data_IF_856492752154
#
_entry.id   IF_856492752154
#
_cell.length_a   1.000
_cell.length_b   1.000
_cell.length_c   1.000
_cell.angle_alpha   90.00
_cell.angle_beta   90.00
_cell.angle_gamma   90.00
#
_symmetry.space_group_name_H-M   'P 1'
#
loop_
_entity.id
_entity.type
_entity.pdbx_description
1 polymer ?
#
# COMPACT_ATOMS: atom_id res chain seq x y z
N UNK A 1 8.21 -7.14 23.46
CA UNK A 1 8.12 -5.88 22.76
C UNK A 1 8.89 -4.76 22.93
N UNK A 2 9.64 -4.46 21.75
CA UNK A 2 10.72 -3.52 22.09
C UNK A 2 9.72 -2.06 22.00
N UNK A 3 9.67 -1.16 23.04
CA UNK A 3 9.40 0.02 22.77
C UNK A 3 10.36 1.78 22.27
N UNK A 4 9.85 2.01 21.50
CA UNK A 4 10.62 3.51 21.34
C UNK A 4 9.75 4.36 22.04
N UNK A 5 10.44 5.43 22.39
CA UNK A 5 9.86 7.05 22.49
C UNK A 5 10.37 7.91 21.94
N UNK A 6 9.43 8.60 21.16
CA UNK A 6 9.07 9.54 19.78
C UNK A 6 9.21 11.03 20.09
N UNK A 7 9.49 11.88 19.77
CA UNK A 7 9.65 13.52 19.88
C UNK A 7 8.91 13.84 18.66
N UNK A 8 8.05 14.41 18.56
CA UNK A 8 7.74 15.00 16.94
C UNK A 8 7.09 16.37 17.20
N UNK A 9 7.18 17.01 15.97
CA UNK A 9 7.45 18.48 15.79
C UNK A 9 5.75 19.06 14.79
N UNK A 10 5.11 19.20 15.19
CA UNK A 10 3.88 19.58 14.61
C UNK A 10 3.06 21.22 14.22
N UNK A 11 2.91 21.53 13.12
CA UNK A 11 2.32 22.75 13.02
C UNK A 11 1.13 23.05 14.48
N UNK A 12 1.43 24.23 14.83
CA UNK A 12 -0.30 24.54 16.14
C UNK A 12 -1.46 23.85 15.65
N UNK A 13 -1.95 24.39 14.53
CA UNK A 13 -3.48 23.97 14.08
C UNK A 13 -3.44 22.68 14.36
N UNK A 14 -2.56 21.73 13.76
CA UNK A 14 -2.42 19.92 13.32
C UNK A 14 -3.00 19.96 15.20
N UNK A 15 -1.98 20.28 15.95
CA UNK A 15 -1.97 19.78 17.44
C UNK A 15 -3.44 20.80 17.67
N UNK A 16 -4.05 21.47 17.57
CA UNK A 16 -5.39 21.67 18.14
C UNK A 16 -6.22 20.94 17.79
N UNK A 17 -6.42 20.34 16.37
CA UNK A 17 -7.08 19.60 15.98
C UNK A 17 -7.05 18.48 16.39
N UNK A 18 -6.41 17.87 16.85
CA UNK A 18 -5.77 16.30 17.38
C UNK A 18 -6.22 16.59 18.81
N UNK A 19 -6.11 17.70 19.66
CA UNK A 19 -6.44 17.72 20.84
C UNK A 19 -8.56 17.68 20.77
N UNK A 20 -8.82 18.65 20.16
CA UNK A 20 -9.98 18.63 20.19
C UNK A 20 -10.75 16.79 19.91
N UNK A 21 -10.01 16.14 18.95
CA UNK A 21 -10.30 14.96 18.90
C UNK A 21 -10.25 14.27 20.30
N UNK A 22 -9.36 14.63 20.98
CA UNK A 22 -9.13 13.54 22.46
C UNK A 22 -10.44 14.16 23.27
N UNK A 23 -10.45 15.65 22.94
CA UNK A 23 -11.93 15.90 24.08
C UNK A 23 -13.03 16.30 23.64
N UNK A 24 -13.13 15.34 22.69
CA UNK A 24 -14.68 14.63 21.91
C UNK A 24 -14.50 13.03 21.91
N UNK A 25 -13.61 12.49 22.97
CA UNK A 25 -13.55 11.35 23.01
C UNK A 25 -13.12 10.04 22.01
N UNK A 26 -12.97 10.56 20.56
CA UNK A 26 -11.98 9.85 19.89
C UNK A 26 -11.22 8.67 20.15
N UNK A 27 -10.27 9.70 20.66
CA UNK A 27 -8.73 8.77 21.19
C UNK A 27 -8.87 9.61 22.64
N UNK A 28 -8.46 8.11 23.51
CA UNK A 28 -8.12 8.80 24.91
C UNK A 28 -6.57 9.37 25.17
N UNK A 29 -6.01 9.55 24.64
CA UNK A 29 -4.61 10.75 24.60
C UNK A 29 -4.00 10.98 23.14
N UNK A 30 -3.71 12.01 23.05
CA UNK A 30 -2.87 12.55 22.41
C UNK A 30 -1.52 11.70 21.28
N UNK A 31 -1.22 10.60 22.56
CA UNK A 31 -0.48 9.78 22.24
C UNK A 31 -1.22 8.29 21.50
N UNK A 32 -2.17 8.00 21.35
CA UNK A 32 -3.02 7.53 20.76
C UNK A 32 -3.10 7.67 19.69
N UNK A 33 -3.64 8.65 19.62
CA UNK A 33 -4.10 9.32 18.16
C UNK A 33 -2.40 9.34 17.22
N UNK A 34 -1.56 9.97 17.93
CA UNK A 34 0.15 9.89 17.28
C UNK A 34 0.11 8.25 16.21
N UNK A 35 -0.27 7.55 17.49
CA UNK A 35 0.49 5.80 16.95
C UNK A 35 -0.62 5.11 16.02
N UNK A 36 -2.01 5.50 16.11
CA UNK A 36 -3.20 5.07 15.38
C UNK A 36 -2.70 6.09 14.06
N UNK A 37 -2.31 7.23 13.87
CA UNK A 37 -2.13 7.88 12.46
C UNK A 37 -1.11 7.52 11.56
N UNK A 38 0.43 7.11 12.43
CA UNK A 38 1.21 6.26 12.22
C UNK A 38 1.46 5.09 11.75
N UNK A 39 0.06 4.35 12.55
CA UNK A 39 -0.18 2.76 11.61
C UNK A 39 -0.74 2.84 10.49
N UNK A 40 -1.62 3.92 10.48
CA UNK A 40 -2.24 3.73 9.40
C UNK A 40 -1.74 4.30 7.99
N UNK A 41 -0.64 5.57 8.38
CA UNK A 41 -0.30 5.63 6.74
C UNK A 41 1.08 4.72 7.11
N UNK A 42 1.36 3.85 7.77
CA UNK A 42 2.45 2.33 7.59
C UNK A 42 1.26 1.55 7.06
N UNK A 43 0.28 1.33 7.06
CA UNK A 43 -0.21 0.63 6.15
C UNK A 43 -0.82 0.83 4.90
N UNK A 44 -1.16 2.24 4.89
CA UNK A 44 -1.21 2.50 3.24
C UNK A 44 0.38 2.81 2.40
N UNK A 45 1.21 2.13 3.17
CA UNK A 45 2.27 2.19 1.95
C UNK A 45 3.01 1.15 2.34
N UNK A 46 2.70 0.05 3.48
CA UNK A 46 2.56 -1.08 3.05
C UNK A 46 1.29 -1.79 1.87
N UNK A 47 2.21 -1.55 0.31
CA UNK A 47 1.57 -2.32 -0.26
C UNK A 47 1.81 -3.71 0.30
N UNK A 48 1.23 -4.60 0.32
CA UNK A 48 1.47 -6.22 0.43
C UNK A 48 2.28 -6.34 -0.66
N UNK A 49 3.56 -6.59 -0.27
CA UNK A 49 4.50 -6.89 -1.24
C UNK A 49 3.46 -8.57 -1.30
N UNK A 50 2.30 -8.57 -2.08
CA UNK A 50 1.71 -10.06 -2.04
C UNK A 50 2.90 -10.84 -2.84
N UNK A 51 3.33 -11.97 -1.79
CA UNK A 51 4.03 -12.71 -2.37
C UNK A 51 3.56 -13.73 -3.34
N UNK A 52 3.96 -13.12 -4.14
CA UNK A 52 3.38 -13.52 -5.51
C UNK A 52 3.63 -15.42 -5.04
N UNK A 53 2.60 -16.49 -5.24
CA UNK A 53 2.98 -17.85 -5.19
C UNK A 53 4.26 -18.35 -6.48
N UNK A 54 4.36 -19.20 -5.93
CA UNK A 54 5.41 -20.22 -6.91
C UNK A 54 4.84 -20.36 -8.32
N UNK A 55 3.57 -20.58 -8.39
CA UNK A 55 2.37 -20.02 -9.74
C UNK A 55 2.70 -18.61 -9.96
N UNK A 56 2.41 -16.92 -9.68
CA UNK A 56 2.02 -16.58 -10.29
C UNK A 56 3.81 -16.22 -10.53
N UNK A 57 4.71 -16.28 -9.69
CA UNK A 57 6.36 -16.09 -10.40
C UNK A 57 6.77 -17.01 -11.62
N UNK A 58 5.81 -18.14 -11.81
CA UNK A 58 6.14 -18.77 -12.88
C UNK A 58 5.71 -18.38 -14.10
N UNK A 59 4.55 -18.01 -13.79
CA UNK A 59 4.11 -17.22 -15.41
C UNK A 59 5.07 -15.97 -15.31
N UNK A 60 5.14 -15.01 -14.86
CA UNK A 60 6.13 -13.80 -14.70
C UNK A 60 6.92 -14.44 -15.83
N UNK A 61 8.23 -15.72 -14.70
CA UNK A 61 9.44 -15.60 -15.59
C UNK A 61 8.73 -16.75 -16.86
N UNK A 62 7.51 -17.15 -17.25
CA UNK A 62 7.48 -17.65 -18.56
C UNK A 62 7.08 -16.69 -19.20
N UNK A 63 6.21 -15.25 -19.35
CA UNK A 63 6.10 -14.11 -20.22
C UNK A 63 7.64 -13.67 -20.38
N UNK A 64 8.61 -13.53 -19.87
CA UNK A 64 9.76 -12.94 -20.20
C UNK A 64 10.45 -13.54 -20.65
N UNK A 65 10.38 -15.18 -20.83
CA UNK A 65 11.21 -16.15 -21.81
C UNK A 65 10.68 -16.04 -23.13
N UNK A 66 9.62 -15.57 -23.27
CA UNK A 66 8.39 -15.34 -24.44
C UNK A 66 8.93 -14.22 -25.52
N UNK A 67 8.62 -13.00 -24.49
CA UNK A 67 9.26 -11.77 -24.74
C UNK A 67 10.98 -11.89 -25.52
N UNK A 68 11.86 -12.72 -24.72
CA UNK A 68 13.30 -13.15 -25.23
C UNK A 68 13.21 -13.61 -26.37
N UNK A 69 12.38 -15.12 -26.86
CA UNK A 69 12.23 -15.84 -27.82
C UNK A 69 11.62 -14.61 -29.00
N UNK A 70 10.81 -13.44 -28.66
CA UNK A 70 10.55 -12.97 -29.38
C UNK A 70 8.52 -13.77 -29.89
N UNK A 71 8.16 -14.33 -28.78
CA UNK A 71 6.62 -14.70 -28.84
C UNK A 71 5.64 -14.29 -28.83
N UNK A 72 5.83 -12.67 -27.66
CA UNK A 72 4.99 -11.91 -27.50
C UNK A 72 3.49 -12.19 -28.71
N UNK A 73 2.49 -12.17 -28.31
CA UNK A 73 1.35 -11.66 -28.92
C UNK A 73 0.95 -10.20 -29.22
N UNK A 74 0.33 -10.15 -30.03
CA UNK A 74 0.28 -8.56 -30.52
C UNK A 74 -0.97 -7.72 -29.59
N UNK A 75 -0.69 -7.10 -29.61
CA UNK A 75 -1.71 -6.03 -29.06
C UNK A 75 -3.35 -6.26 -29.07
N UNK A 76 -3.42 -6.43 -30.75
CA UNK A 76 -4.66 -6.72 -31.37
C UNK A 76 -5.66 -7.81 -30.95
N UNK A 77 -4.26 -9.06 -30.65
CA UNK A 77 -4.93 -10.79 -30.75
C UNK A 77 -5.28 -10.75 -28.95
N UNK A 78 -4.83 -9.75 -28.33
CA UNK A 78 -4.69 -10.19 -26.90
C UNK A 78 -6.33 -8.91 -26.85
N UNK A 79 -6.00 -7.83 -27.21
CA UNK A 79 -7.49 -7.22 -27.24
C UNK A 79 -8.67 -8.24 -27.16
N UNK A 80 -8.67 -8.94 -28.82
CA UNK A 80 -9.35 -9.62 -28.58
C UNK A 80 -10.16 -11.00 -27.48
N UNK A 81 -9.04 -11.50 -27.31
CA UNK A 81 -9.30 -12.82 -26.43
C UNK A 81 -9.50 -12.37 -25.06
N UNK A 82 -9.01 -11.51 -24.63
CA UNK A 82 -9.80 -10.46 -23.76
C UNK A 82 -11.04 -9.98 -23.47
N UNK A 83 -12.10 -9.81 -24.75
CA UNK A 83 -12.69 -9.40 -24.95
C UNK A 83 -12.93 -7.77 -25.04
N UNK A 84 -11.86 -6.75 -25.30
CA UNK A 84 -11.97 -5.56 -25.38
C UNK A 84 -11.17 -5.46 -26.91
N UNK A 85 -12.22 -6.23 -28.27
CA UNK A 85 -11.91 -6.34 -29.06
C UNK A 85 -13.54 -6.01 -29.88
N UNK A 86 -13.61 -4.56 -30.90
CA UNK A 86 -14.88 -5.01 -31.73
C UNK A 86 -14.91 -5.83 -32.34
#
# INVERSE_FOLDING_TARGET
>A
MENARVNVVLPKRMYSSVMRLVELGYYNSFSEAVRTGLRDEVMKYQVPMARLSKAELREIDEGFADVKAGREKSASVLAKELGYGT
#
